data_IF_272824891635
#
_entry.id   IF_272824891635
#
_cell.length_a   1.000
_cell.length_b   1.000
_cell.length_c   1.000
_cell.angle_alpha   90.00
_cell.angle_beta   90.00
_cell.angle_gamma   90.00
#
_symmetry.space_group_name_H-M   'P 1'
#
loop_
_entity.id
_entity.type
_entity.pdbx_description
1 polymer ?
#
# COMPACT_ATOMS: atom_id res chain seq x y z
N UNK A 1 -11.26 -4.09 4.28
CA UNK A 1 -10.05 -4.60 3.76
C UNK A 1 -9.47 -3.76 2.35
N UNK A 2 -8.55 -3.74 1.94
CA UNK A 2 -7.99 -3.34 0.43
C UNK A 2 -8.68 -4.23 -1.25
N UNK A 3 -10.12 -3.44 -1.42
CA UNK A 3 -10.95 -3.85 -2.43
C UNK A 3 -9.62 -4.00 -3.67
N UNK A 4 -10.43 -4.34 -4.98
CA UNK A 4 -9.71 -4.22 -6.22
C UNK A 4 -9.23 -2.95 -7.06
N UNK A 5 -10.15 -2.08 -6.86
CA UNK A 5 -9.71 -0.53 -7.01
C UNK A 5 -8.79 0.06 -6.60
N UNK A 6 -8.54 -0.34 -5.10
CA UNK A 6 -7.66 0.59 -4.07
C UNK A 6 -6.31 -0.72 -4.98
N UNK A 7 -6.44 -1.55 -5.05
CA UNK A 7 -5.52 -2.37 -5.18
C UNK A 7 -4.24 -2.36 -7.02
N UNK A 8 -5.46 -1.93 -7.50
CA UNK A 8 -4.72 -1.35 -8.96
C UNK A 8 -4.14 -0.31 -8.61
N UNK A 9 -4.54 0.96 -8.01
CA UNK A 9 -4.20 2.49 -8.12
C UNK A 9 -3.19 2.17 -7.38
N UNK A 10 -2.65 1.35 -6.19
CA UNK A 10 -1.61 1.55 -5.65
C UNK A 10 -0.77 0.98 -6.82
N UNK A 11 -0.44 0.11 -7.76
CA UNK A 11 -0.02 -0.77 -8.52
C UNK A 11 0.13 -0.25 -9.30
N UNK A 12 -0.50 0.85 -10.04
CA UNK A 12 -0.27 2.34 -10.97
C UNK A 12 0.39 3.25 -10.19
N UNK A 13 0.65 3.78 -9.16
CA UNK A 13 1.51 4.20 -8.77
C UNK A 13 2.92 4.23 -8.27
N UNK A 14 3.08 2.34 -7.89
CA UNK A 14 4.17 2.21 -7.09
C UNK A 14 4.68 1.28 -8.39
N UNK A 15 4.39 0.77 -9.46
CA UNK A 15 4.02 -0.09 -10.18
C UNK A 15 4.42 -1.72 -9.86
N UNK A 16 4.57 -1.76 -8.37
CA UNK A 16 5.10 -3.34 -8.08
C UNK A 16 4.48 -3.40 -6.58
N UNK A 17 4.38 -5.06 -6.13
CA UNK A 17 3.85 -5.07 -4.32
C UNK A 17 5.30 -4.52 -3.86
N UNK A 18 6.75 -5.01 -4.35
CA UNK A 18 7.87 -4.60 -3.31
C UNK A 18 8.25 -3.21 -3.34
N UNK A 19 7.72 -2.18 -4.29
CA UNK A 19 7.45 -1.32 -4.18
C UNK A 19 6.66 -0.18 -3.48
N UNK A 20 5.33 -1.05 -3.55
CA UNK A 20 4.13 -0.54 -2.18
C UNK A 20 5.04 -1.07 -1.00
N UNK A 21 5.42 -2.20 -0.87
CA UNK A 21 5.86 -2.09 0.35
C UNK A 21 7.32 -0.98 0.90
N UNK A 22 8.01 -0.89 0.19
CA UNK A 22 8.88 0.04 0.42
C UNK A 22 8.66 1.74 0.37
N UNK A 23 7.55 1.70 0.42
CA UNK A 23 6.55 3.47 0.11
C UNK A 23 6.63 3.73 1.75
N UNK A 24 6.64 4.99 1.74
CA UNK A 24 6.72 5.50 2.89
C UNK A 24 4.53 5.32 3.37
N UNK A 25 4.63 5.39 4.54
CA UNK A 25 3.16 5.83 4.89
C UNK A 25 2.41 6.70 4.63
N UNK A 26 2.86 7.62 4.12
CA UNK A 26 2.74 9.37 3.89
C UNK A 26 2.55 9.00 2.36
N UNK A 27 3.57 8.49 0.98
CA UNK A 27 3.42 8.08 -0.20
C UNK A 27 2.30 7.23 -0.19
N UNK A 28 2.19 6.08 0.63
CA UNK A 28 0.41 5.00 0.59
C UNK A 28 -0.51 6.40 0.46
N UNK A 29 -0.83 7.00 1.36
CA UNK A 29 -1.99 7.94 2.07
C UNK A 29 -2.02 9.29 1.42
N UNK A 30 -1.23 9.17 0.01
CA UNK A 30 -1.32 10.20 -0.89
C UNK A 30 -2.09 9.47 -2.24
N UNK A 31 -2.24 8.32 -2.62
CA UNK A 31 -3.03 7.49 -3.32
C UNK A 31 -4.70 7.50 -3.06
N UNK A 32 -5.12 7.87 -4.14
CA UNK A 32 -6.43 8.41 -4.08
C UNK A 32 -7.90 7.60 -3.48
N UNK A 33 -8.30 7.72 -2.37
CA UNK A 33 -8.93 6.79 -1.33
C UNK A 33 -8.21 5.61 -0.36
N UNK A 34 -7.23 5.83 0.13
CA UNK A 34 -6.09 5.41 1.14
C UNK A 34 -6.00 6.68 1.96
N UNK A 35 -6.68 6.43 2.92
CA UNK A 35 -6.14 6.81 4.32
C UNK A 35 -4.76 6.61 5.05
N UNK A 36 -5.00 8.06 6.13
CA UNK A 36 -3.40 7.27 6.87
C UNK A 36 -3.36 6.28 7.74
N UNK A 37 -4.55 5.89 8.22
CA UNK A 37 -5.14 4.61 8.78
C UNK A 37 -5.03 3.51 7.91
N UNK A 38 -5.50 3.42 6.37
CA UNK A 38 -5.43 2.40 5.44
C UNK A 38 -4.02 2.12 5.26
N UNK A 39 -3.37 3.38 5.29
CA UNK A 39 -1.56 3.17 4.52
C UNK A 39 -0.81 2.13 5.32
N UNK A 40 -1.07 2.55 6.81
CA UNK A 40 -0.54 2.15 7.58
C UNK A 40 -0.83 0.50 7.62
N UNK A 41 -1.82 0.20 7.91
CA UNK A 41 -2.27 -1.79 7.81
C UNK A 41 -1.69 -1.80 6.63
N UNK A 42 -1.71 -1.29 5.40
CA UNK A 42 -1.02 -2.11 4.27
C UNK A 42 0.11 -2.23 4.21
N UNK A 43 1.27 -1.02 5.19
CA UNK A 43 2.83 -1.46 5.42
C UNK A 43 2.82 -2.13 6.27
N UNK A 44 2.05 -2.31 7.41
CA UNK A 44 2.14 -3.73 8.48
C UNK A 44 2.17 -5.05 7.65
N UNK A 45 1.19 -5.21 6.71
CA UNK A 45 0.59 -6.01 6.04
C UNK A 45 1.71 -6.63 5.08
N UNK A 46 2.28 -5.99 4.17
CA UNK A 46 3.23 -6.24 3.28
C UNK A 46 4.66 -6.55 4.48
N UNK A 47 4.77 -5.98 5.28
CA UNK A 47 6.63 -6.13 5.54
C UNK A 47 5.93 -7.75 6.17
N UNK A 48 5.12 -8.06 7.18
CA UNK A 48 4.69 -9.22 7.72
C UNK A 48 5.26 -10.04 6.42
N UNK A 49 4.49 -9.90 5.05
CA UNK A 49 4.06 -11.04 4.06
C UNK A 49 5.91 -11.39 3.61
N UNK A 50 6.36 -10.37 3.34
CA UNK A 50 8.16 -10.38 2.98
C UNK A 50 8.76 -10.94 3.87
N UNK A 51 8.39 -10.90 5.03
CA UNK A 51 9.77 -11.62 6.29
C UNK A 51 9.48 -12.61 6.55
N UNK A 52 8.46 -13.47 6.13
CA UNK A 52 7.68 -15.10 6.01
C UNK A 52 8.09 -15.68 4.52
#
# INVERSE_FOLDING_TARGET
GVGPVRRRRLLQAFGSLDAIAEASVDDLASVPGITPVLAMRIKDFLEGYLKG
#
